data_IF_909891227785
#
_entry.id   IF_909891227785
#
_cell.length_a   1.000
_cell.length_b   1.000
_cell.length_c   1.000
_cell.angle_alpha   90.00
_cell.angle_beta   90.00
_cell.angle_gamma   90.00
#
_symmetry.space_group_name_H-M   'P 1'
#
loop_
_entity.id
_entity.type
_entity.pdbx_description
1 polymer ?
#
# COMPACT_ATOMS: atom_id res chain seq x y z
N UNK A 1 -13.44 9.66 7.81
CA UNK A 1 -14.65 9.63 8.75
C UNK A 1 -15.48 10.02 8.67
N UNK A 2 -17.18 9.67 8.86
CA UNK A 2 -18.54 10.61 8.47
C UNK A 2 -18.48 10.62 10.01
N UNK A 3 -18.38 12.07 10.20
CA UNK A 3 -18.65 12.48 11.60
C UNK A 3 -17.05 12.83 12.47
N UNK A 4 -17.07 13.66 13.69
CA UNK A 4 -16.00 14.20 14.18
C UNK A 4 -15.39 13.21 15.42
N UNK A 5 -14.26 12.44 15.29
CA UNK A 5 -14.27 11.24 16.26
C UNK A 5 -14.15 11.97 17.99
N UNK A 6 -14.20 13.51 17.65
CA UNK A 6 -14.16 14.27 19.30
C UNK A 6 -15.68 15.13 19.67
N UNK A 7 -16.59 14.15 18.73
CA UNK A 7 -17.61 14.15 19.26
C UNK A 7 -18.49 13.86 20.89
N UNK A 8 -18.38 14.27 22.01
CA UNK A 8 -18.92 14.26 22.79
C UNK A 8 -19.39 12.58 22.83
N UNK A 9 -20.70 11.95 22.42
CA UNK A 9 -21.24 10.95 22.24
C UNK A 9 -20.65 10.05 21.45
N UNK A 10 -19.25 9.93 21.04
CA UNK A 10 -18.29 9.17 20.95
C UNK A 10 -17.02 9.15 21.51
N UNK A 11 -17.09 9.92 22.56
CA UNK A 11 -15.66 9.86 23.46
C UNK A 11 -16.07 8.60 24.14
N UNK A 12 -14.55 7.81 24.14
CA UNK A 12 -14.84 6.19 25.02
C UNK A 12 -14.84 4.95 23.88
N UNK A 13 -15.52 5.47 22.60
CA UNK A 13 -15.84 4.49 21.46
C UNK A 13 -14.40 4.49 20.66
N UNK A 14 -14.27 5.95 20.38
CA UNK A 14 -12.82 5.92 19.50
C UNK A 14 -11.49 6.40 20.15
N UNK A 15 -10.91 5.57 20.25
CA UNK A 15 -9.20 5.62 20.75
C UNK A 15 -8.10 6.21 19.56
N UNK A 16 -7.32 6.52 20.17
CA UNK A 16 -6.17 6.68 19.33
C UNK A 16 -5.01 6.18 19.50
N UNK A 17 -4.12 5.62 18.59
CA UNK A 17 -2.63 5.49 19.32
C UNK A 17 -1.45 6.15 17.88
N UNK A 18 -0.26 6.09 18.35
CA UNK A 18 0.81 6.63 17.53
C UNK A 18 1.51 5.36 16.83
N UNK A 19 0.97 5.52 15.24
CA UNK A 19 1.86 4.30 13.95
C UNK A 19 1.39 3.53 14.37
N UNK A 20 1.32 2.59 13.32
CA UNK A 20 0.80 1.39 13.34
C UNK A 20 0.68 0.52 14.33
N UNK A 21 2.04 0.28 15.01
CA UNK A 21 2.39 -0.87 15.76
C UNK A 21 1.40 -0.30 17.76
N UNK A 22 1.79 1.27 17.32
CA UNK A 22 0.66 1.66 19.00
C UNK A 22 -0.60 1.67 18.26
N UNK A 23 -1.36 1.46 17.61
CA UNK A 23 -2.54 0.94 16.68
C UNK A 23 -2.84 -0.61 17.03
N UNK A 24 -1.83 -1.33 16.66
CA UNK A 24 -2.10 -2.63 16.52
C UNK A 24 -2.24 -2.99 18.00
N UNK A 25 -1.28 -2.97 19.25
CA UNK A 25 -1.13 -2.86 20.68
C UNK A 25 -2.85 -2.47 21.00
N UNK A 26 -2.97 -1.28 20.85
CA UNK A 26 -4.01 -1.16 21.17
C UNK A 26 -5.53 -1.83 21.28
N UNK A 27 -5.14 -2.17 19.79
CA UNK A 27 -6.30 -2.99 19.42
C UNK A 27 -6.45 -4.65 19.36
N UNK A 28 -5.66 -4.97 20.09
CA UNK A 28 -5.20 -6.10 20.66
C UNK A 28 -5.67 -6.30 22.22
N UNK A 29 -5.90 -4.99 22.79
CA UNK A 29 -5.80 -5.31 23.78
C UNK A 29 -7.36 -4.57 24.11
N UNK A 30 -8.19 -4.36 22.96
CA UNK A 30 -9.56 -3.66 23.02
C UNK A 30 -10.68 -4.77 22.67
N UNK A 31 -11.18 -5.58 23.50
CA UNK A 31 -11.88 -6.36 22.96
C UNK A 31 -13.28 -6.17 22.00
N UNK A 32 -13.59 -6.83 20.73
CA UNK A 32 -14.59 -5.94 19.88
C UNK A 32 -13.83 -4.84 19.23
N UNK A 33 -12.90 -4.42 19.18
CA UNK A 33 -12.13 -3.16 18.23
C UNK A 33 -12.75 -3.63 17.10
N UNK A 34 -12.47 -2.47 16.13
CA UNK A 34 -12.02 -2.63 14.80
C UNK A 34 -10.79 -1.26 14.59
N UNK A 35 -10.06 -1.81 13.82
CA UNK A 35 -8.85 -0.51 13.16
C UNK A 35 -8.60 -0.66 11.67
N UNK A 36 -7.28 0.07 11.37
CA UNK A 36 -6.88 -0.16 9.79
C UNK A 36 -5.17 0.09 10.22
N UNK A 37 -4.48 -0.71 9.74
CA UNK A 37 -3.07 -0.89 9.69
C UNK A 37 -3.04 -1.74 8.63
N UNK A 38 -1.33 -1.72 8.12
CA UNK A 38 -0.72 -2.48 7.20
C UNK A 38 -0.46 -4.13 8.03
N UNK A 39 -0.98 -5.34 6.34
CA UNK A 39 -1.16 -6.19 7.31
C UNK A 39 -0.18 -7.27 8.25
N UNK A 40 1.41 -7.11 7.82
CA UNK A 40 2.34 -6.94 8.63
C UNK A 40 2.13 -6.87 9.82
N UNK A 41 1.72 -6.09 10.54
CA UNK A 41 1.21 -5.49 12.17
C UNK A 41 0.51 -6.41 12.69
N UNK A 42 -0.74 -6.47 11.68
CA UNK A 42 -1.91 -7.38 11.93
C UNK A 42 -1.50 -8.79 12.58
N UNK A 43 -0.83 -9.40 11.56
CA UNK A 43 -0.42 -10.55 11.58
C UNK A 43 0.73 -10.98 12.72
N UNK A 44 1.69 -9.38 12.50
CA UNK A 44 2.34 -9.70 14.23
C UNK A 44 1.92 -9.74 15.36
N UNK A 45 0.49 -9.22 15.83
CA UNK A 45 0.03 -9.02 16.77
C UNK A 45 -1.42 -10.28 17.07
N UNK A 46 -1.27 -10.97 15.54
CA UNK A 46 -2.16 -11.80 15.96
C UNK A 46 -4.08 -11.66 15.36
N UNK A 47 -4.02 -10.73 15.68
CA UNK A 47 -5.15 -9.72 14.74
C UNK A 47 -6.24 -10.51 13.54
N UNK A 48 -7.74 -10.71 13.57
CA UNK A 48 -8.04 -11.60 12.67
C UNK A 48 -7.61 -10.02 11.63
N UNK A 49 -7.69 -10.03 10.31
CA UNK A 49 -7.90 -9.60 9.21
C UNK A 49 -9.43 -9.39 8.37
N UNK A 50 -9.94 -8.81 7.72
CA UNK A 50 -11.26 -9.17 7.94
C UNK A 50 -11.17 -8.97 6.02
N UNK A 51 -11.90 -10.19 5.45
CA UNK A 51 -12.06 -9.86 4.30
C UNK A 51 -13.22 -9.35 3.46
N UNK A 52 -12.72 -8.41 2.79
CA UNK A 52 -13.62 -7.43 2.22
C UNK A 52 -14.00 -8.08 0.52
N UNK A 53 -15.66 -7.65 0.38
CA UNK A 53 -16.17 -7.65 -1.23
C UNK A 53 -16.05 -6.74 -2.20
N UNK A 54 -15.14 -7.59 -3.02
CA UNK A 54 -14.83 -6.60 -4.20
C UNK A 54 -16.10 -6.10 -5.43
N UNK A 55 -15.70 -5.73 -6.31
CA UNK A 55 -16.89 -5.53 -6.77
C UNK A 55 -17.61 -6.54 -8.24
N UNK A 56 -16.62 -7.88 -7.86
CA UNK A 56 -17.16 -9.07 -8.68
C UNK A 56 -17.72 -9.65 -7.52
N UNK A 57 -18.13 -9.15 -6.38
CA UNK A 57 -19.05 -10.02 -5.69
C UNK A 57 -17.99 -11.21 -4.86
N UNK A 58 -16.97 -11.16 -5.08
CA UNK A 58 -15.72 -11.89 -4.09
C UNK A 58 -15.12 -11.24 -2.83
N UNK A 59 -15.04 -12.63 -1.57
CA UNK A 59 -14.78 -11.69 -0.45
C UNK A 59 -13.07 -11.78 -0.40
N UNK A 60 -12.49 -10.90 -0.76
CA UNK A 60 -10.71 -10.90 -0.97
C UNK A 60 -10.22 -10.61 0.75
N UNK A 61 -9.30 -11.36 1.49
CA UNK A 61 -8.13 -11.17 2.45
C UNK A 61 -7.08 -10.08 1.68
N UNK A 62 -6.27 -9.50 2.87
CA UNK A 62 -5.49 -8.78 2.41
C UNK A 62 -4.22 -9.46 2.48
N UNK A 63 -3.80 -9.68 0.95
CA UNK A 63 -2.10 -10.35 1.26
C UNK A 63 -1.36 -9.42 0.07
N UNK A 64 -0.85 -10.15 -0.77
CA UNK A 64 0.17 -9.31 -1.84
C UNK A 64 -0.32 -9.70 -3.22
N UNK A 65 -1.32 -10.89 -3.34
CA UNK A 65 -1.89 -11.18 -5.02
C UNK A 65 -3.10 -10.08 -5.16
N UNK A 66 -3.92 -10.17 -3.82
CA UNK A 66 -5.25 -9.70 -3.71
C UNK A 66 -4.93 -8.07 -3.88
N UNK A 67 -3.92 -7.07 -3.57
CA UNK A 67 -3.02 -5.67 -3.59
C UNK A 67 -2.58 -5.92 -5.15
N UNK A 68 -1.84 -6.73 -5.41
CA UNK A 68 -1.49 -6.42 -7.04
C UNK A 68 -2.86 -6.86 -7.84
N UNK A 69 -3.98 -7.46 -7.70
CA UNK A 69 -4.64 -7.31 -9.00
C UNK A 69 -5.46 -6.18 -8.17
N UNK A 70 -5.92 -5.96 -7.25
CA UNK A 70 -6.33 -4.42 -7.20
C UNK A 70 -5.77 -3.28 -7.97
N UNK A 71 -4.06 -2.98 -7.76
CA UNK A 71 -2.99 -1.78 -8.20
C UNK A 71 -3.27 -2.37 -9.94
N UNK A 72 -3.18 -3.24 -10.53
CA UNK A 72 -3.26 -3.74 -11.90
C UNK A 72 -4.72 -2.89 -12.85
N UNK A 73 -5.67 -2.86 -11.78
CA UNK A 73 -6.79 -2.26 -12.18
C UNK A 73 -6.77 -0.25 -12.53
N UNK A 74 -5.43 0.15 -11.42
CA UNK A 74 -5.25 1.49 -11.51
C UNK A 74 -4.37 1.75 -13.27
N UNK A 75 -4.89 3.34 -12.88
CA UNK A 75 -3.91 4.05 -14.47
C UNK A 75 -3.06 4.65 -13.72
N UNK A 76 -1.66 5.44 -14.30
CA UNK A 76 -1.03 6.09 -14.34
C UNK A 76 -0.79 7.61 -14.96
N UNK A 77 -0.90 8.53 -14.40
CA UNK A 77 -0.54 9.81 -14.57
C UNK A 77 1.11 9.57 -15.58
N UNK A 78 1.10 10.94 -16.56
CA UNK A 78 2.75 11.17 -17.46
C UNK A 78 3.77 11.14 -15.65
N UNK A 79 3.74 12.05 -14.84
CA UNK A 79 4.27 12.16 -13.93
C UNK A 79 4.24 10.56 -12.72
N UNK A 80 3.67 9.52 -13.10
CA UNK A 80 3.77 8.58 -12.09
C UNK A 80 2.09 8.54 -10.91
N UNK A 81 1.59 9.56 -11.07
CA UNK A 81 0.33 9.73 -9.97
C UNK A 81 -0.85 8.36 -10.08
N UNK A 82 -0.92 7.57 -9.35
CA UNK A 82 -1.73 6.80 -9.91
C UNK A 82 -3.81 6.77 -8.89
N UNK A 83 -4.21 6.62 -10.30
CA UNK A 83 -5.94 6.93 -10.16
C UNK A 83 -6.23 5.35 -9.92
N UNK A 84 -7.02 4.99 -8.93
CA UNK A 84 -7.50 3.75 -8.50
C UNK A 84 -8.81 3.18 -8.98
N UNK A 85 -9.24 2.62 -9.14
CA UNK A 85 -10.40 1.74 -9.50
C UNK A 85 -11.27 0.40 -8.48
N UNK A 86 -11.37 1.61 -7.38
CA UNK A 86 -12.45 1.09 -6.32
C UNK A 86 -13.30 -0.15 -7.04
N UNK A 87 -13.97 0.25 -8.06
CA UNK A 87 -15.24 -1.12 -8.73
C UNK A 87 -14.62 -1.92 -10.14
N UNK A 88 -13.22 -2.06 -9.90
CA UNK A 88 -12.62 -2.40 -10.92
C UNK A 88 -12.96 -4.44 -10.82
N UNK A 89 -12.99 -4.72 -11.91
CA UNK A 89 -13.69 -5.87 -11.96
C UNK A 89 -12.30 -7.21 -12.20
N UNK A 90 -11.16 -7.08 -11.44
CA UNK A 90 -10.11 -7.75 -11.47
C UNK A 90 -10.21 -8.89 -10.61
N UNK A 91 -10.30 -10.29 -11.01
CA UNK A 91 -10.66 -11.19 -10.02
C UNK A 91 -9.39 -11.30 -9.23
N UNK A 92 -9.79 -11.70 -8.20
CA UNK A 92 -9.14 -11.45 -6.74
C UNK A 92 -9.20 -10.04 -6.17
N UNK A 93 -9.21 -8.83 -6.99
CA UNK A 93 -8.44 -8.37 -6.20
C UNK A 93 -9.35 -6.93 -4.68
N UNK A 94 -8.40 -7.13 -3.87
CA UNK A 94 -8.62 -6.36 -2.60
C UNK A 94 -8.29 -4.82 -2.60
N UNK A 95 -9.68 -4.14 -2.49
CA UNK A 95 -9.98 -2.78 -2.68
C UNK A 95 -9.20 -1.76 -1.83
N UNK A 96 -8.23 -2.13 -0.84
CA UNK A 96 -7.88 -1.42 0.70
C UNK A 96 -6.54 -1.54 0.15
N UNK A 97 -6.08 -1.78 -1.05
CA UNK A 97 -4.58 -1.27 -1.57
C UNK A 97 -4.10 -0.02 -1.27
N UNK A 98 -2.74 0.02 -0.82
CA UNK A 98 -2.22 1.56 -0.66
C UNK A 98 -0.62 1.68 -1.56
N UNK A 99 -0.24 2.53 -1.88
CA UNK A 99 0.46 2.90 -2.80
C UNK A 99 2.00 3.65 -1.70
N UNK A 100 3.00 3.61 -1.88
CA UNK A 100 4.07 4.53 -1.31
C UNK A 100 5.13 4.81 -2.56
N UNK A 101 4.65 6.27 -2.56
CA UNK A 101 5.26 7.07 -3.88
C UNK A 101 7.05 7.50 -3.17
N UNK A 102 7.98 7.46 -4.32
CA UNK A 102 9.40 7.65 -4.23
C UNK A 102 9.20 8.98 -4.70
N UNK A 103 9.60 10.34 -4.61
CA UNK A 103 9.52 11.37 -4.74
C UNK A 103 10.92 11.86 -5.07
N UNK A 104 11.27 12.29 -6.30
CA UNK A 104 12.52 12.33 -6.71
C UNK A 104 12.84 13.25 -7.52
N UNK A 105 13.95 14.63 -7.71
CA UNK A 105 14.10 15.68 -8.53
C UNK A 105 14.59 15.03 -9.99
N UNK A 106 14.03 15.64 -10.86
CA UNK A 106 14.49 14.69 -11.81
C UNK A 106 15.30 15.83 -12.69
N UNK A 107 15.62 17.25 -11.83
CA UNK A 107 16.66 17.45 -12.32
C UNK A 107 17.93 17.41 -11.56
N UNK A 108 17.99 16.55 -10.48
CA UNK A 108 19.13 16.35 -10.28
C UNK A 108 20.23 15.42 -10.19
N UNK A 109 21.35 16.15 -10.72
CA UNK A 109 22.65 15.42 -11.47
C UNK A 109 23.93 15.20 -10.43
N UNK A 110 24.77 14.41 -10.83
CA UNK A 110 25.94 13.88 -9.72
C UNK A 110 25.63 12.77 -9.19
N UNK A 111 26.94 12.51 -7.99
CA UNK A 111 27.13 11.03 -8.00
C UNK A 111 25.64 10.57 -6.69
N UNK A 112 24.92 11.96 -6.33
CA UNK A 112 24.29 11.46 -5.59
C UNK A 112 22.46 10.96 -6.63
N UNK A 113 22.14 11.56 -7.48
CA UNK A 113 21.22 11.60 -8.40
C UNK A 113 21.67 9.99 -9.17
N UNK A 114 22.92 10.00 -9.62
CA UNK A 114 23.18 8.74 -9.97
C UNK A 114 22.89 7.65 -9.09
N UNK A 115 23.36 7.59 -7.83
CA UNK A 115 22.98 6.61 -6.71
C UNK A 115 21.20 6.26 -6.43
N UNK A 116 20.63 7.38 -6.51
CA UNK A 116 19.10 7.43 -6.81
C UNK A 116 18.40 6.57 -7.69
N UNK A 117 18.93 6.90 -8.77
CA UNK A 117 18.55 6.40 -10.08
C UNK A 117 18.58 4.29 -9.99
N UNK A 118 19.93 4.46 -9.58
CA UNK A 118 20.52 2.73 -9.31
C UNK A 118 19.63 2.40 -8.47
N UNK A 119 19.55 2.64 -7.36
CA UNK A 119 18.79 2.59 -6.64
C UNK A 119 17.09 2.01 -6.70
N UNK A 120 16.24 2.90 -7.19
CA UNK A 120 15.04 2.65 -7.77
C UNK A 120 15.16 2.04 -8.83
N UNK A 121 16.17 1.83 -9.83
CA UNK A 121 16.54 0.87 -10.78
C UNK A 121 16.12 -0.73 -10.12
N UNK A 122 16.98 -0.98 -8.83
CA UNK A 122 17.39 -2.26 -8.14
C UNK A 122 16.27 -2.23 -7.75
N UNK A 123 15.08 -1.54 -7.23
CA UNK A 123 14.13 -1.81 -6.26
C UNK A 123 13.22 -2.50 -7.40
N UNK A 124 13.04 -1.88 -8.41
CA UNK A 124 12.24 -2.55 -9.76
C UNK A 124 12.26 -3.70 -10.65
N UNK A 125 14.35 -4.32 -10.25
CA UNK A 125 14.49 -5.73 -10.87
C UNK A 125 13.89 -7.02 -10.01
N UNK A 126 13.18 -7.66 -10.80
CA UNK A 126 12.87 -8.93 -10.10
C UNK A 126 13.64 -9.79 -9.60
N UNK A 127 14.54 -9.53 -9.88
CA UNK A 127 16.10 -10.29 -8.48
C UNK A 127 16.40 -9.87 -7.60
N UNK A 128 15.80 -8.85 -7.28
CA UNK A 128 15.73 -7.99 -5.82
C UNK A 128 14.90 -8.92 -5.39
N UNK A 129 15.42 -9.62 -3.81
CA UNK A 129 14.25 -10.06 -3.25
C UNK A 129 13.42 -8.68 -2.43
N UNK A 130 12.81 -8.20 -3.09
CA UNK A 130 11.60 -7.32 -2.31
C UNK A 130 10.53 -8.30 -1.46
N UNK A 131 10.29 -9.08 -1.34
CA UNK A 131 9.54 -10.22 -0.46
C UNK A 131 9.97 -10.66 0.52
N UNK A 132 10.39 -10.10 0.99
CA UNK A 132 10.06 -10.62 2.68
C UNK A 132 8.49 -11.00 2.85
N UNK A 133 7.99 -11.98 2.74
CA UNK A 133 6.83 -12.30 2.75
C UNK A 133 6.04 -12.45 4.04
N UNK A 134 6.80 -11.56 5.35
CA UNK A 134 6.02 -11.36 6.57
C UNK A 134 6.36 -9.97 6.54
N UNK A 135 6.12 -9.15 5.04
CA UNK A 135 5.70 -7.59 5.46
C UNK A 135 4.65 -7.74 3.91
N UNK A 136 4.35 -8.41 3.41
CA UNK A 136 3.23 -8.59 2.26
C UNK A 136 2.87 -7.56 1.13
N UNK A 137 4.03 -6.75 1.28
CA UNK A 137 4.19 -6.34 0.20
C UNK A 137 3.89 -6.94 -1.33
N UNK A 138 3.36 -6.43 -1.96
CA UNK A 138 3.05 -6.67 -3.69
C UNK A 138 4.27 -5.89 -4.23
N UNK A 139 4.71 -6.81 -4.98
CA UNK A 139 5.56 -6.92 -6.29
C UNK A 139 4.73 -5.83 -7.25
N UNK A 140 5.43 -4.75 -7.97
CA UNK A 140 4.84 -3.86 -9.35
C UNK A 140 5.22 -4.73 -10.17
N UNK A 141 4.25 -4.77 -11.14
CA UNK A 141 4.41 -5.91 -12.36
C UNK A 141 3.04 -5.00 -13.60
N UNK A 142 3.48 -5.38 -14.77
CA UNK A 142 2.56 -4.92 -15.58
C UNK A 142 2.53 -3.22 -15.84
N UNK A 143 1.85 -2.48 -16.23
CA UNK A 143 1.74 -1.48 -16.90
C UNK A 143 2.28 -0.29 -15.81
N UNK A 144 2.39 -0.39 -14.46
CA UNK A 144 2.49 0.16 -13.44
C UNK A 144 3.82 0.06 -13.46
N UNK A 145 4.95 -1.40 -13.67
CA UNK A 145 6.10 -1.38 -13.88
C UNK A 145 7.11 -0.84 -14.62
N UNK A 146 5.99 -1.07 -15.95
CA UNK A 146 6.51 -0.58 -17.49
C UNK A 146 6.40 1.46 -16.90
N UNK A 147 5.47 2.02 -16.23
CA UNK A 147 5.32 3.31 -16.24
C UNK A 147 6.84 4.07 -15.60
N UNK A 148 6.93 3.24 -14.23
CA UNK A 148 7.87 3.28 -13.05
C UNK A 148 9.05 3.34 -14.10
N UNK A 149 9.40 2.39 -14.70
CA UNK A 149 10.68 2.06 -15.62
C UNK A 149 11.22 3.61 -16.44
N UNK A 150 10.36 3.84 -16.97
CA UNK A 150 9.72 4.71 -18.00
C UNK A 150 10.20 6.25 -17.44
N UNK A 151 9.62 6.55 -15.61
CA UNK A 151 9.89 7.45 -15.10
C UNK A 151 11.52 7.42 -14.42
N UNK A 152 11.99 6.70 -14.26
CA UNK A 152 13.39 6.53 -13.90
C UNK A 152 14.32 7.00 -14.63
N UNK A 153 14.14 6.49 -16.21
CA UNK A 153 14.89 6.80 -17.03
C UNK A 153 14.76 7.84 -17.56
N UNK A 154 13.93 8.69 -17.24
CA UNK A 154 14.11 10.16 -17.02
C UNK A 154 14.98 10.98 -16.24
N UNK A 155 15.76 10.36 -14.85
CA UNK A 155 16.08 10.78 -14.13
C UNK A 155 17.89 11.13 -14.89
N UNK A 156 18.17 12.04 -14.20
CA UNK A 156 20.00 12.27 -15.00
C UNK A 156 20.72 11.70 -13.68
N UNK A 157 21.60 11.08 -14.12
CA UNK A 157 22.10 10.03 -13.53
C UNK A 157 22.86 8.71 -14.10
#
# INVERSE_FOLDING_TARGET
FPGNINDIANLGRFQSATGSAGVTALAAKTKYSITYVESSYATAQGLGVASLKNANGEFQTADAGGTAAFLNGATASADGKLTFDYETKNAGAYILGIVSYALVDTAATGANAAATKSFLSALLDSKCPTTDSTLQYSTITGNLLATDQALIAKLKG
#
